data_IF_047013724418
#
_entry.id   IF_047013724418
#
_cell.length_a   1.000
_cell.length_b   1.000
_cell.length_c   1.000
_cell.angle_alpha   90.00
_cell.angle_beta   90.00
_cell.angle_gamma   90.00
#
_symmetry.space_group_name_H-M   'P 1'
#
loop_
_entity.id
_entity.type
_entity.pdbx_description
1 polymer ?
#
# COMPACT_ATOMS: atom_id res chain seq x y z
N UNK A 1 14.46 -29.29 -7.46
CA UNK A 1 14.73 -28.18 -7.75
C UNK A 1 14.20 -27.03 -6.63
N UNK A 2 15.55 -26.00 -7.33
CA UNK A 2 15.59 -24.97 -6.52
C UNK A 2 15.10 -23.53 -7.28
N UNK A 3 13.11 -23.00 -6.97
CA UNK A 3 12.63 -21.98 -7.57
C UNK A 3 13.01 -20.63 -7.02
N UNK A 4 13.92 -20.86 -5.67
CA UNK A 4 13.45 -19.91 -4.53
C UNK A 4 14.53 -18.58 -4.92
N UNK A 5 15.76 -18.71 -5.76
CA UNK A 5 16.48 -17.36 -5.78
C UNK A 5 15.85 -16.15 -6.93
N UNK A 6 14.76 -16.72 -7.52
CA UNK A 6 14.01 -16.11 -8.41
C UNK A 6 12.87 -14.92 -8.59
N UNK A 7 12.59 -15.14 -7.21
CA UNK A 7 11.11 -14.60 -6.69
C UNK A 7 11.40 -13.06 -6.15
N UNK A 8 12.92 -13.72 -5.05
CA UNK A 8 13.34 -12.10 -4.60
C UNK A 8 13.66 -11.36 -5.20
N UNK A 9 14.09 -12.11 -6.43
CA UNK A 9 15.27 -10.94 -7.31
C UNK A 9 14.11 -10.24 -8.13
N UNK A 10 12.96 -11.21 -8.45
CA UNK A 10 12.12 -10.08 -9.85
C UNK A 10 11.65 -9.32 -7.98
N UNK A 11 11.25 -9.83 -7.34
CA UNK A 11 10.36 -8.33 -5.93
C UNK A 11 11.57 -6.88 -6.08
N UNK A 12 12.45 -7.14 -5.78
CA UNK A 12 13.64 -6.20 -6.04
C UNK A 12 13.73 -5.46 -7.21
N UNK A 13 13.58 -6.00 -8.39
CA UNK A 13 14.00 -5.81 -9.63
C UNK A 13 12.67 -4.81 -9.82
N UNK A 14 11.38 -5.19 -9.60
CA UNK A 14 9.72 -4.76 -9.55
C UNK A 14 9.88 -2.81 -8.51
N UNK A 15 10.82 -3.47 -7.07
CA UNK A 15 10.88 -1.92 -6.65
C UNK A 15 11.91 -1.50 -7.03
N UNK A 16 12.89 -1.47 -7.67
CA UNK A 16 13.83 -0.93 -8.94
C UNK A 16 13.28 0.16 -9.73
N UNK A 17 12.55 -0.81 -10.46
CA UNK A 17 11.32 0.56 -11.67
C UNK A 17 10.46 0.97 -10.85
N UNK A 18 9.93 0.82 -9.51
CA UNK A 18 8.95 1.73 -9.02
C UNK A 18 9.78 3.10 -8.33
N UNK A 19 10.70 2.76 -8.13
CA UNK A 19 11.97 4.16 -7.71
C UNK A 19 12.50 5.01 -8.88
N UNK A 20 12.66 3.77 -10.30
CA UNK A 20 12.66 4.89 -11.48
C UNK A 20 11.71 5.72 -12.22
N UNK A 21 10.45 4.71 -11.95
CA UNK A 21 9.37 5.87 -12.35
C UNK A 21 8.79 7.17 -11.52
N UNK A 22 9.10 6.42 -10.23
CA UNK A 22 8.73 7.72 -8.89
C UNK A 22 9.76 9.00 -9.57
N UNK A 23 11.30 8.60 -9.95
CA UNK A 23 12.08 9.79 -9.66
C UNK A 23 11.58 10.52 -11.13
N UNK A 24 10.96 9.74 -12.10
CA UNK A 24 10.78 10.74 -13.42
C UNK A 24 9.67 11.29 -13.23
N UNK A 25 8.88 10.79 -12.35
CA UNK A 25 7.27 11.84 -12.09
C UNK A 25 7.73 12.85 -11.19
N UNK A 26 8.56 12.55 -10.03
CA UNK A 26 9.24 13.56 -9.41
C UNK A 26 10.01 14.48 -10.32
N UNK A 27 10.66 14.42 -11.21
CA UNK A 27 11.38 15.20 -12.27
C UNK A 27 10.49 16.07 -13.49
N UNK A 28 9.13 15.78 -13.12
CA UNK A 28 8.64 16.13 -14.46
C UNK A 28 8.01 17.64 -13.50
N UNK A 29 7.77 18.37 -14.26
CA UNK A 29 7.55 19.95 -14.07
C UNK A 29 6.36 20.19 -13.55
N UNK A 30 6.48 20.59 -12.29
CA UNK A 30 5.65 20.86 -10.97
C UNK A 30 4.11 22.19 -11.32
N UNK A 31 4.32 22.78 -12.91
CA UNK A 31 3.39 23.55 -13.08
C UNK A 31 3.74 25.15 -12.74
N UNK A 32 2.84 25.56 -12.75
CA UNK A 32 3.25 27.25 -12.38
C UNK A 32 2.68 27.28 -10.70
N UNK A 33 2.71 28.93 -9.92
CA UNK A 33 2.50 28.84 -8.55
C UNK A 33 0.92 28.18 -7.96
N UNK A 34 -0.13 28.43 -9.01
CA UNK A 34 -1.33 28.35 -8.72
C UNK A 34 -1.47 26.80 -8.25
N UNK A 35 -1.01 25.73 -9.54
CA UNK A 35 -0.83 24.18 -9.87
C UNK A 35 -0.48 23.74 -8.06
N UNK A 36 0.46 24.35 -8.13
CA UNK A 36 1.94 24.19 -6.11
C UNK A 36 0.72 23.91 -5.55
N UNK A 37 0.18 25.29 -5.09
CA UNK A 37 -0.83 25.68 -4.08
C UNK A 37 -1.89 24.84 -4.04
N UNK A 38 -2.51 24.85 -4.77
CA UNK A 38 -4.15 23.58 -4.95
C UNK A 38 -3.39 22.37 -4.72
N UNK A 39 -2.31 21.48 -5.33
CA UNK A 39 -1.69 20.04 -5.11
C UNK A 39 -1.21 19.93 -4.09
N UNK A 40 -0.55 21.19 -3.11
CA UNK A 40 -0.17 21.19 -1.54
C UNK A 40 -1.29 21.10 -0.70
N UNK A 41 -2.88 21.59 -0.67
CA UNK A 41 -3.62 21.69 -0.24
C UNK A 41 -4.59 20.08 -0.04
N UNK A 42 -4.08 19.87 -1.22
CA UNK A 42 -5.03 18.52 -1.33
C UNK A 42 -3.65 17.20 -1.07
N UNK A 43 -2.70 17.43 -1.50
CA UNK A 43 -1.56 16.30 -0.21
C UNK A 43 -1.94 16.64 0.75
N UNK A 44 -2.01 17.60 1.61
CA UNK A 44 -1.84 18.19 3.35
C UNK A 44 -3.51 17.24 3.80
N UNK A 45 -4.36 17.55 2.97
CA UNK A 45 -5.32 17.03 3.02
C UNK A 45 -5.40 15.44 2.88
N UNK A 46 -4.93 14.44 2.07
CA UNK A 46 -5.09 13.48 1.86
C UNK A 46 -3.88 12.63 2.91
N UNK A 47 -2.97 13.54 3.41
CA UNK A 47 -2.18 13.04 4.10
C UNK A 47 -2.51 12.98 5.82
N UNK A 48 -3.22 14.02 5.58
CA UNK A 48 -4.35 14.07 7.27
C UNK A 48 -5.29 13.15 8.06
N UNK A 49 -5.98 12.86 6.65
CA UNK A 49 -6.76 11.57 6.36
C UNK A 49 -6.03 10.42 6.44
N UNK A 50 -4.98 9.93 5.63
CA UNK A 50 -4.38 8.89 5.75
C UNK A 50 -3.80 8.87 7.52
N UNK A 51 -3.07 9.58 7.68
CA UNK A 51 -2.73 9.68 9.59
C UNK A 51 -3.79 9.18 10.03
N UNK A 52 -5.21 9.71 10.36
CA UNK A 52 -6.57 9.80 11.15
C UNK A 52 -6.53 8.23 10.78
N UNK A 53 -6.53 7.62 10.03
CA UNK A 53 -7.23 6.15 9.11
C UNK A 53 -6.56 5.09 9.65
N UNK A 54 -4.90 5.56 9.40
CA UNK A 54 -3.66 4.86 10.18
C UNK A 54 -3.98 4.73 12.07
N UNK A 55 -4.00 5.17 12.79
CA UNK A 55 -4.57 5.94 14.09
C UNK A 55 -5.75 4.98 14.09
N UNK A 56 -6.49 4.70 13.57
CA UNK A 56 -7.62 3.52 13.98
C UNK A 56 -7.04 2.54 13.80
N UNK A 57 -7.21 1.95 12.27
CA UNK A 57 -6.26 0.51 11.89
C UNK A 57 -5.29 0.17 12.85
N UNK A 58 -4.38 1.36 13.04
CA UNK A 58 -3.18 0.73 14.33
C UNK A 58 -4.18 0.41 15.60
N UNK A 59 -5.07 0.49 16.08
CA UNK A 59 -6.25 0.32 16.90
C UNK A 59 -6.74 -1.56 16.96
N UNK A 60 -7.19 -1.40 15.72
CA UNK A 60 -7.85 -2.64 15.20
C UNK A 60 -6.42 -3.54 15.00
N UNK A 61 -5.65 -3.38 14.35
CA UNK A 61 -4.83 -4.51 14.35
C UNK A 61 -3.70 -4.83 16.05
N UNK A 62 -4.06 -3.75 16.72
CA UNK A 62 -3.22 -4.45 18.11
C UNK A 62 -4.71 -5.11 18.73
N UNK A 63 -5.77 -5.19 18.82
CA UNK A 63 -6.36 -6.22 18.70
C UNK A 63 -6.42 -7.13 18.50
N UNK A 64 -6.66 -7.51 17.34
CA UNK A 64 -6.33 -8.58 16.10
C UNK A 64 -4.95 -8.94 16.65
N UNK A 65 -3.95 -8.86 16.51
CA UNK A 65 -2.81 -9.08 17.06
C UNK A 65 -2.63 -10.08 18.69
N UNK A 66 -3.25 -8.93 19.98
CA UNK A 66 -3.71 -9.84 20.97
C UNK A 66 -4.59 -10.81 21.08
N UNK A 67 -5.72 -10.92 20.30
CA UNK A 67 -6.57 -12.23 19.71
C UNK A 67 -5.40 -13.36 19.19
N UNK A 68 -5.06 -13.37 18.45
CA UNK A 68 -3.83 -14.22 17.48
C UNK A 68 -3.00 -14.30 18.35
N UNK A 69 -2.22 -13.32 19.38
CA UNK A 69 -1.16 -13.97 20.13
C UNK A 69 -1.75 -15.21 21.68
N UNK A 70 -3.50 -14.66 21.74
CA UNK A 70 -3.58 -15.33 23.13
C UNK A 70 -4.02 -16.81 22.01
N UNK A 71 -4.68 -17.00 21.09
CA UNK A 71 -5.07 -18.48 20.27
C UNK A 71 -3.24 -19.31 20.16
N UNK A 72 -2.17 -18.41 20.05
CA UNK A 72 -1.14 -19.39 19.68
C UNK A 72 -0.74 -19.40 21.55
N UNK A 73 -0.68 -19.18 22.02
CA UNK A 73 0.31 -19.30 23.34
C UNK A 73 -0.55 -19.75 24.53
N UNK A 74 -1.92 -19.04 24.50
CA UNK A 74 -2.77 -19.51 25.63
C UNK A 74 -3.50 -20.79 25.24
N UNK A 75 -4.31 -20.42 24.35
CA UNK A 75 -5.15 -21.80 24.02
C UNK A 75 -4.82 -22.77 23.36
N UNK A 76 -3.15 -22.68 22.07
CA UNK A 76 -2.52 -23.78 21.34
C UNK A 76 -3.12 -24.01 20.19
N UNK A 77 -4.01 -23.12 19.84
CA UNK A 77 -5.14 -23.91 18.84
C UNK A 77 -4.37 -22.62 17.46
N UNK A 78 -3.11 -22.03 17.34
CA UNK A 78 -2.44 -21.12 16.12
C UNK A 78 -1.12 -21.98 16.79
N UNK A 79 -0.19 -21.63 15.33
CA UNK A 79 1.14 -21.20 15.73
C UNK A 79 1.68 -20.28 16.16
N UNK A 80 2.10 -19.83 17.14
CA UNK A 80 2.91 -19.05 18.28
C UNK A 80 3.32 -17.68 17.10
N UNK A 81 3.83 -17.91 15.84
CA UNK A 81 4.06 -16.54 15.32
C UNK A 81 3.31 -16.28 14.46
N UNK A 82 1.87 -16.77 14.37
CA UNK A 82 1.15 -16.12 13.30
C UNK A 82 0.62 -14.65 13.74
N UNK A 83 0.46 -14.30 14.93
CA UNK A 83 0.34 -12.89 15.08
C UNK A 83 1.60 -12.01 14.28
N UNK A 84 2.60 -12.24 14.30
CA UNK A 84 4.11 -11.36 13.46
C UNK A 84 3.73 -11.41 12.21
N UNK A 85 3.42 -12.89 11.55
CA UNK A 85 2.94 -12.55 9.92
C UNK A 85 2.07 -12.22 9.60
N UNK A 86 0.82 -11.97 10.54
CA UNK A 86 -0.58 -10.65 10.31
C UNK A 86 0.10 -9.64 10.45
N UNK A 87 0.83 -9.10 11.47
CA UNK A 87 1.17 -7.99 11.46
C UNK A 87 2.47 -7.15 10.33
N UNK A 88 2.97 -8.35 9.90
CA UNK A 88 4.47 -7.26 8.60
C UNK A 88 3.27 -7.10 7.45
N UNK A 89 1.95 -8.34 7.37
CA UNK A 89 1.77 -8.39 5.78
C UNK A 89 0.60 -6.87 6.14
N UNK A 90 0.00 -6.27 7.37
CA UNK A 90 -0.32 -5.34 7.64
C UNK A 90 0.39 -4.27 6.97
N UNK A 91 1.28 -4.33 7.52
CA UNK A 91 2.50 -3.26 7.62
C UNK A 91 2.97 -2.86 6.45
N UNK A 92 3.60 -3.86 5.55
CA UNK A 92 3.90 -3.93 3.35
C UNK A 92 2.52 -3.08 3.48
N UNK A 93 1.29 -3.56 3.29
CA UNK A 93 -0.58 -3.07 2.61
C UNK A 93 -0.36 -1.58 3.19
N UNK A 94 -0.21 -1.43 4.65
CA UNK A 94 -0.27 0.15 4.88
C UNK A 94 0.99 0.99 4.23
N UNK A 95 2.25 0.60 3.92
CA UNK A 95 3.46 1.08 3.34
C UNK A 95 3.37 1.34 2.03
N UNK A 96 2.51 0.60 1.34
CA UNK A 96 2.00 0.36 -0.13
C UNK A 96 1.11 1.64 -0.38
N UNK A 97 0.10 1.67 0.59
CA UNK A 97 -0.96 2.43 0.36
C UNK A 97 0.12 4.38 0.88
N UNK A 98 0.79 4.68 1.81
CA UNK A 98 1.32 5.39 1.80
C UNK A 98 2.37 5.95 0.86
N UNK A 99 2.93 5.25 -0.02
CA UNK A 99 3.60 4.88 -1.05
C UNK A 99 3.20 5.53 -2.09
N UNK A 100 2.25 5.16 -2.50
CA UNK A 100 1.31 5.36 -3.47
C UNK A 100 0.71 6.80 -3.46
N UNK A 101 -0.31 7.04 -2.15
CA UNK A 101 -0.36 8.51 -2.03
C UNK A 101 -0.03 9.36 -2.33
N UNK A 102 0.92 9.04 -1.62
CA UNK A 102 2.50 10.36 -1.93
C UNK A 102 3.06 10.62 -3.23
N UNK A 103 2.45 9.18 -4.18
CA UNK A 103 2.78 9.35 -5.82
C UNK A 103 1.90 10.34 -6.12
N UNK A 104 1.25 9.56 -6.18
CA UNK A 104 -0.22 10.10 -6.96
C UNK A 104 -0.86 11.44 -6.36
N UNK A 105 -0.39 12.04 -5.23
CA UNK A 105 -0.80 13.70 -4.39
C UNK A 105 -0.24 14.22 -5.55
N UNK A 106 1.33 13.78 -5.63
CA UNK A 106 2.30 14.22 -6.35
C UNK A 106 2.14 14.86 -7.36
N UNK A 107 1.89 13.31 -8.13
CA UNK A 107 1.80 13.45 -9.83
C UNK A 107 0.68 14.24 -10.15
N UNK A 108 0.02 14.82 -9.35
CA UNK A 108 -1.76 15.54 -9.86
C UNK A 108 -1.54 16.48 -11.17
N UNK A 109 -0.44 17.72 -10.11
CA UNK A 109 -0.34 18.81 -11.03
C UNK A 109 0.54 18.97 -12.08
N UNK A 110 1.37 17.88 -11.77
CA UNK A 110 2.90 17.56 -12.96
C UNK A 110 1.42 16.92 -14.09
N UNK A 111 0.63 16.38 -13.99
CA UNK A 111 0.28 15.42 -15.14
C UNK A 111 -1.07 16.73 -15.33
N UNK A 112 -1.57 17.54 -14.48
CA UNK A 112 -2.12 18.60 -15.60
C UNK A 112 -0.69 19.52 -16.15
N UNK A 113 -0.04 19.93 -15.86
CA UNK A 113 1.12 20.70 -16.51
C UNK A 113 1.74 19.89 -17.85
N UNK A 114 1.88 18.51 -17.83
CA UNK A 114 1.98 17.94 -18.33
C UNK A 114 1.17 17.88 -20.11
N UNK A 115 -0.55 18.24 -19.14
CA UNK A 115 -1.31 17.83 -20.30
C UNK A 115 -1.83 19.60 -20.94
N UNK A 116 -1.14 20.94 -20.57
CA UNK A 116 -1.04 22.16 -21.55
C UNK A 116 0.09 21.84 -22.19
N UNK A 117 1.01 20.86 -22.39
CA UNK A 117 1.55 20.67 -23.57
C UNK A 117 1.36 19.72 -24.52
N UNK A 118 1.00 18.79 -23.90
CA UNK A 118 0.25 17.37 -25.02
C UNK A 118 -0.77 16.44 -23.97
N UNK A 119 -1.54 15.73 -24.56
CA UNK A 119 -2.57 14.80 -23.99
C UNK A 119 -1.35 13.39 -23.52
N UNK A 120 -0.23 13.59 -24.48
CA UNK A 120 0.70 12.36 -24.75
C UNK A 120 1.61 12.22 -23.34
N UNK A 121 1.97 13.71 -22.91
CA UNK A 121 3.10 14.02 -21.90
C UNK A 121 2.43 14.06 -20.59
N UNK A 122 1.02 14.66 -20.64
CA UNK A 122 0.16 14.03 -19.51
C UNK A 122 0.11 12.90 -19.12
N UNK A 123 -0.53 11.77 -20.31
CA UNK A 123 -1.03 10.69 -20.18
C UNK A 123 0.60 9.58 -19.33
N UNK A 124 1.65 10.09 -19.90
CA UNK A 124 2.96 9.74 -19.31
C UNK A 124 3.22 9.39 -18.29
N UNK A 125 2.92 11.12 -17.57
CA UNK A 125 3.40 11.40 -15.99
C UNK A 125 1.97 10.09 -15.35
N UNK A 126 0.82 10.27 -15.37
CA UNK A 126 0.05 10.19 -14.67
C UNK A 126 -0.15 8.47 -15.14
N UNK A 127 0.21 7.27 -16.14
CA UNK A 127 1.06 6.27 -15.93
C UNK A 127 2.07 5.85 -15.62
N UNK A 128 3.14 6.23 -15.37
CA UNK A 128 4.15 6.33 -14.82
C UNK A 128 3.98 6.26 -13.60
N UNK A 129 2.66 7.70 -12.65
CA UNK A 129 2.36 7.57 -11.29
C UNK A 129 1.68 6.35 -11.06
N UNK A 130 0.71 5.81 -11.68
CA UNK A 130 0.18 4.64 -11.36
C UNK A 130 0.83 3.54 -11.92
N UNK A 131 2.33 3.15 -12.52
CA UNK A 131 2.78 2.04 -12.26
C UNK A 131 3.83 2.03 -11.17
N UNK A 132 4.21 3.22 -10.43
CA UNK A 132 4.42 3.58 -9.27
C UNK A 132 4.10 2.07 -8.35
N UNK A 133 2.48 2.82 -7.93
CA UNK A 133 1.24 1.86 -7.08
C UNK A 133 2.13 0.58 -7.56
N UNK A 134 1.52 0.49 -8.78
CA UNK A 134 1.38 -1.10 -9.06
C UNK A 134 2.55 -1.88 -8.84
N UNK A 135 4.06 -1.41 -9.24
CA UNK A 135 5.20 -2.09 -9.04
C UNK A 135 5.47 -2.11 -7.08
N UNK A 136 5.28 -1.33 -6.82
CA UNK A 136 5.35 -0.99 -5.21
C UNK A 136 4.27 -2.26 -4.64
N UNK A 137 3.02 -2.59 -4.89
CA UNK A 137 2.20 -3.58 -4.28
C UNK A 137 3.11 -5.36 -4.59
N UNK A 138 2.90 -4.89 -5.62
CA UNK A 138 3.76 -6.23 -6.30
C UNK A 138 5.19 -6.36 -5.52
N UNK A 139 5.91 -5.67 -5.64
CA UNK A 139 7.38 -5.45 -5.28
C UNK A 139 7.17 -6.29 -3.39
N UNK A 140 6.75 -5.31 -2.47
CA UNK A 140 6.12 -5.36 -1.44
C UNK A 140 5.60 -7.08 -0.94
N UNK A 141 4.41 -6.65 -1.83
CA UNK A 141 3.91 -8.56 -1.60
C UNK A 141 4.69 -9.78 -1.97
N UNK A 142 5.48 -9.95 -3.12
CA UNK A 142 5.88 -10.86 -3.49
C UNK A 142 7.66 -10.81 -2.64
N UNK A 143 8.19 -9.75 -1.93
CA UNK A 143 9.26 -9.87 -1.15
C UNK A 143 8.87 -10.23 0.45
N UNK A 144 7.40 -10.14 0.83
CA UNK A 144 6.98 -10.49 2.32
C UNK A 144 7.01 -11.85 2.07
N UNK A 145 6.08 -12.68 1.18
CA UNK A 145 5.84 -13.91 0.97
C UNK A 145 7.24 -14.55 1.00
N UNK A 146 7.84 -14.32 -0.01
CA UNK A 146 9.06 -15.09 -0.07
C UNK A 146 9.99 -14.86 0.81
N UNK A 147 10.65 -14.40 1.62
CA UNK A 147 10.94 -13.56 2.47
C UNK A 147 10.45 -14.66 4.09
N UNK A 148 9.05 -14.71 3.94
CA UNK A 148 8.40 -15.30 5.07
C UNK A 148 8.89 -17.05 4.66
N UNK A 149 8.41 -17.38 3.49
CA UNK A 149 8.87 -18.23 2.83
C UNK A 149 10.33 -19.05 3.77
N UNK A 150 11.30 -18.02 3.18
CA UNK A 150 12.67 -18.30 3.09
C UNK A 150 13.05 -18.37 4.75
N UNK A 151 12.20 -17.93 5.54
CA UNK A 151 12.96 -17.49 6.68
C UNK A 151 11.92 -19.05 7.62
N UNK A 152 10.85 -19.16 7.18
CA UNK A 152 10.76 -20.76 7.95
C UNK A 152 10.98 -22.07 7.53
N UNK A 153 11.01 -21.88 5.97
CA UNK A 153 11.50 -23.50 4.80
C UNK A 153 12.70 -23.26 5.44
N UNK A 154 14.20 -22.48 5.14
CA UNK A 154 15.13 -22.55 5.32
C UNK A 154 15.67 -22.02 7.00
N UNK A 155 15.98 -20.91 7.02
CA UNK A 155 16.62 -20.36 8.33
C UNK A 155 15.84 -20.58 10.09
N UNK A 156 14.53 -21.64 9.99
CA UNK A 156 14.17 -21.52 11.05
C UNK A 156 14.59 -22.90 11.36
N UNK A 157 14.77 -24.12 10.53
CA UNK A 157 15.70 -25.34 10.70
C UNK A 157 16.71 -25.20 11.31
N UNK A 158 17.32 -24.27 10.67
CA UNK A 158 19.17 -24.07 11.14
C UNK A 158 19.25 -23.67 12.29
N UNK A 159 18.03 -22.82 13.57
CA UNK A 159 17.97 -22.55 14.54
C UNK A 159 17.30 -23.31 15.32
N UNK A 160 17.43 -24.77 15.10
CA UNK A 160 16.04 -26.03 15.64
C UNK A 160 14.41 -25.59 15.77
N UNK A 161 14.24 -25.17 15.03
CA UNK A 161 12.63 -24.61 14.88
C UNK A 161 12.27 -25.46 13.74
N UNK A 162 12.05 -26.42 13.96
CA UNK A 162 11.31 -27.38 12.20
C UNK A 162 10.20 -26.66 12.17
N UNK A 163 9.51 -26.84 11.25
CA UNK A 163 8.24 -26.40 11.09
C UNK A 163 7.67 -27.14 9.59
N UNK A 164 6.66 -28.42 10.10
CA UNK A 164 5.91 -29.16 8.78
C UNK A 164 5.40 -27.64 7.14
N UNK A 165 5.44 -28.36 6.87
CA UNK A 165 5.32 -27.40 5.15
C UNK A 165 3.68 -26.76 5.51
N UNK A 166 2.68 -27.82 5.97
CA UNK A 166 1.41 -27.57 6.55
C UNK A 166 1.36 -25.85 7.44
N UNK A 167 2.05 -26.20 8.55
CA UNK A 167 2.23 -25.23 9.28
C UNK A 167 2.55 -24.10 8.74
N UNK A 168 4.14 -23.95 7.85
CA UNK A 168 4.50 -22.83 7.00
C UNK A 168 3.01 -21.77 6.45
N UNK A 169 2.56 -23.07 6.11
CA UNK A 169 1.11 -22.35 4.85
C UNK A 169 0.24 -21.67 5.80
N UNK A 170 0.04 -22.36 6.88
CA UNK A 170 -1.04 -21.65 8.06
C UNK A 170 -0.43 -20.45 8.57
N UNK A 171 0.58 -20.35 8.95
CA UNK A 171 1.46 -18.91 9.01
C UNK A 171 1.17 -18.31 8.31
N UNK A 172 1.99 -18.46 6.75
CA UNK A 172 2.01 -17.51 6.15
C UNK A 172 0.14 -16.99 5.69
N UNK A 173 -0.74 -17.70 5.65
CA UNK A 173 -2.15 -17.41 5.30
C UNK A 173 -2.31 -16.23 6.21
N UNK A 174 -1.88 -15.91 7.55
CA UNK A 174 -1.92 -14.88 8.03
C UNK A 174 -1.06 -13.50 7.77
N UNK A 175 -0.53 -13.30 6.85
CA UNK A 175 0.11 -12.52 6.58
C UNK A 175 -1.02 -11.79 5.28
N UNK A 176 -1.79 -12.85 4.70
CA UNK A 176 -2.36 -12.41 3.72
C UNK A 176 -3.77 -11.80 4.10
N UNK A 177 -4.49 -12.28 5.49
CA UNK A 177 -5.38 -11.63 6.47
C UNK A 177 -5.15 -10.37 7.39
N UNK A 178 -3.48 -10.12 7.69
CA UNK A 178 -3.39 -8.31 7.65
C UNK A 178 -2.91 -7.72 6.58
N UNK A 179 -2.83 -8.22 5.16
CA UNK A 179 -2.72 -7.01 4.57
C UNK A 179 -3.92 -6.95 3.63
N UNK A 180 -4.86 -7.73 3.44
CA UNK A 180 -6.65 -7.54 3.11
C UNK A 180 -7.19 -7.07 4.12
N UNK A 181 -6.67 -6.75 5.77
CA UNK A 181 -7.34 -6.08 6.70
C UNK A 181 -7.10 -4.34 6.58
N UNK A 182 -6.01 -4.31 6.09
CA UNK A 182 -5.56 -3.12 5.83
C UNK A 182 -5.87 -2.54 5.07
N UNK A 183 -6.46 -3.10 4.01
CA UNK A 183 -6.34 -2.88 2.52
C UNK A 183 -8.16 -2.81 2.79
N UNK A 184 -8.44 -3.30 3.68
CA UNK A 184 -10.47 -2.97 3.80
C UNK A 184 -10.58 -1.96 4.18
N UNK A 185 -9.72 -1.46 5.64
CA UNK A 185 -10.27 -0.16 5.96
C UNK A 185 -9.43 1.02 5.30
N UNK A 186 -8.72 0.50 4.25
CA UNK A 186 -8.06 1.70 3.56
C UNK A 186 -8.73 2.28 2.37
N UNK A 187 -9.79 1.16 1.65
CA UNK A 187 -10.78 0.97 0.90
C UNK A 187 -12.48 1.58 0.82
N UNK A 188 -12.36 1.34 2.01
CA UNK A 188 -13.91 1.36 2.45
C UNK A 188 -13.77 2.97 3.13
N UNK A 189 -13.03 3.03 4.32
CA UNK A 189 -12.84 4.53 4.60
C UNK A 189 -12.45 5.50 3.51
N UNK A 190 -11.32 5.16 2.52
CA UNK A 190 -11.27 5.91 1.73
C UNK A 190 -12.53 6.67 0.51
N UNK A 191 -13.06 5.68 0.46
CA UNK A 191 -14.33 5.08 -0.76
C UNK A 191 -15.56 6.19 0.52
N UNK A 192 -15.49 5.89 1.32
CA UNK A 192 -16.48 6.89 2.18
C UNK A 192 -16.18 8.08 2.00
N UNK A 193 -15.19 8.87 2.55
CA UNK A 193 -14.36 10.40 2.01
C UNK A 193 -14.82 10.76 1.19
N UNK A 194 -14.16 10.02 0.20
CA UNK A 194 -14.05 10.54 -0.94
C UNK A 194 -15.49 10.55 -1.85
N UNK A 195 -16.51 10.07 -1.77
CA UNK A 195 -17.98 9.79 -2.24
C UNK A 195 -18.59 10.67 -1.46
N UNK A 196 -18.15 11.24 -0.32
CA UNK A 196 -19.15 12.05 0.41
C UNK A 196 -18.73 13.38 0.14
N UNK A 197 -17.24 13.86 -0.67
CA UNK A 197 -16.88 14.93 -1.51
C UNK A 197 -17.51 15.13 -2.71
N UNK A 198 -17.62 13.87 -3.20
CA UNK A 198 -17.22 14.08 -4.66
C UNK A 198 -19.58 14.39 -4.70
N UNK A 199 -20.14 13.49 -4.34
CA UNK A 199 -21.43 13.95 -4.13
C UNK A 199 -21.92 15.31 -3.94
N UNK A 200 -21.64 15.75 -2.99
CA UNK A 200 -21.56 17.05 -2.09
C UNK A 200 -21.63 18.06 -2.97
N UNK A 201 -20.38 18.14 -3.37
CA UNK A 201 -19.49 19.14 -4.43
C UNK A 201 -20.35 19.22 -5.79
N UNK A 202 -21.07 17.94 -6.25
CA UNK A 202 -21.54 17.61 -7.17
C UNK A 202 -22.43 18.77 -7.76
N UNK A 203 -23.65 17.90 -6.02
CA UNK A 203 -24.85 18.31 -6.20
C UNK A 203 -25.25 19.98 -5.73
N UNK A 204 -24.32 20.38 -5.09
CA UNK A 204 -24.49 21.88 -5.11
C UNK A 204 -23.93 23.05 -6.32
N UNK A 205 -22.85 22.11 -6.78
CA UNK A 205 -22.67 23.11 -7.76
C UNK A 205 -22.69 23.16 -8.63
N UNK A 206 -22.67 21.77 -9.20
CA UNK A 206 -23.41 21.96 -10.57
C UNK A 206 -25.30 21.86 -10.93
N UNK A 207 -25.37 21.56 -9.81
CA UNK A 207 -26.84 20.91 -9.96
C UNK A 207 -28.14 22.74 -9.04
N UNK A 208 -27.55 22.95 -7.76
CA UNK A 208 -27.95 23.91 -7.62
C UNK A 208 -27.38 25.21 -7.85
N UNK A 209 -26.48 25.60 -7.67
CA UNK A 209 -25.89 26.82 -8.66
C UNK A 209 -24.83 26.89 -9.69
N UNK A 210 -24.79 25.88 -10.50
CA UNK A 210 -25.00 26.20 -12.37
C UNK A 210 -23.47 26.35 -12.06
N UNK A 211 -22.56 25.92 -11.61
CA UNK A 211 -21.11 26.19 -11.77
C UNK A 211 -20.46 25.22 -11.85
N UNK A 212 -19.56 25.01 -13.01
CA UNK A 212 -18.09 24.05 -13.63
C UNK A 212 -18.60 23.16 -12.48
#
# INVERSE_FOLDING_TARGET
MTPVPHAPAAALLALVFAWVFFRQVKAADPGDADMIEIAGHVTKGALAYLKRQYKVVAIFFAVVCVILFAMGWVFHVQHKIVFLAFLTGGFFSGLCGWLGMKTATMASNRTAQGAKHSLNRGLQVAFRAGAVMGLVVVGFGLLDITMWFLILYKFAPQMGFEMGLVEITVVMLTFGMGASSQALFARVGGGIYTKAADVGADLVGKIEAGIP
#
